data_IF_270500596124
#
_entry.id   IF_270500596124
#
_cell.length_a   1.000
_cell.length_b   1.000
_cell.length_c   1.000
_cell.angle_alpha   90.00
_cell.angle_beta   90.00
_cell.angle_gamma   90.00
#
_symmetry.space_group_name_H-M   'P 1'
#
loop_
_entity.id
_entity.type
_entity.pdbx_description
1 polymer ?
#
# COMPACT_ATOMS: atom_id res chain seq x y z
N UNK A 1 11.60 14.07 18.89
CA UNK A 1 11.51 14.39 20.24
C UNK A 1 12.34 15.10 20.41
N UNK A 2 11.63 15.87 21.52
CA UNK A 2 13.21 17.01 21.64
C UNK A 2 14.10 16.48 22.82
N UNK A 3 15.41 16.74 22.79
CA UNK A 3 15.81 16.64 23.68
C UNK A 3 16.67 17.87 24.85
N UNK A 4 16.52 18.13 26.00
CA UNK A 4 16.87 19.26 26.75
C UNK A 4 18.69 19.49 26.35
N UNK A 5 18.77 20.54 25.94
CA UNK A 5 20.28 20.48 26.24
C UNK A 5 20.46 21.67 27.38
N UNK A 6 21.89 21.70 28.39
CA UNK A 6 22.14 22.51 29.31
C UNK A 6 21.38 24.06 29.13
N UNK A 7 21.38 25.05 29.77
CA UNK A 7 20.63 26.28 29.78
C UNK A 7 21.88 26.75 28.76
N UNK A 8 21.32 27.09 27.50
CA UNK A 8 21.87 27.99 26.66
C UNK A 8 21.63 27.24 25.27
N UNK A 9 21.47 26.02 25.20
CA UNK A 9 21.71 24.78 24.20
C UNK A 9 20.51 25.06 23.46
N UNK A 10 20.52 25.25 22.07
CA UNK A 10 19.06 25.30 20.87
C UNK A 10 18.35 24.10 21.54
N UNK A 11 17.32 24.06 21.17
CA UNK A 11 16.06 23.18 21.08
C UNK A 11 16.26 21.88 19.58
N UNK A 12 16.70 20.60 20.05
CA UNK A 12 17.05 19.81 19.02
C UNK A 12 15.81 18.77 18.57
N UNK A 13 15.48 18.80 17.55
CA UNK A 13 14.52 18.07 16.89
C UNK A 13 15.25 16.87 16.18
N UNK A 14 14.47 15.58 17.68
CA UNK A 14 15.15 14.41 16.50
C UNK A 14 13.90 13.81 16.30
N UNK A 15 14.18 13.18 14.58
CA UNK A 15 13.02 12.87 14.05
C UNK A 15 13.67 11.14 13.86
N UNK A 16 12.74 10.23 13.95
CA UNK A 16 12.88 8.92 13.84
C UNK A 16 11.60 8.92 12.70
N UNK A 17 11.94 8.38 11.68
CA UNK A 17 10.90 7.72 10.29
C UNK A 17 10.81 6.26 10.38
N UNK A 18 10.03 4.89 10.32
CA UNK A 18 9.88 3.61 10.31
C UNK A 18 8.96 3.64 9.75
N UNK A 19 8.57 2.78 8.36
CA UNK A 19 7.28 1.86 8.14
C UNK A 19 6.49 1.61 8.62
N UNK A 20 5.09 1.47 8.46
CA UNK A 20 4.11 1.62 9.50
C UNK A 20 3.77 -0.08 9.85
N UNK A 21 4.68 -0.56 8.98
CA UNK A 21 4.35 -2.32 8.87
C UNK A 21 4.90 -2.57 10.04
N UNK A 22 6.01 -1.89 10.50
CA UNK A 22 7.27 -2.11 11.18
C UNK A 22 6.57 -2.64 12.52
N UNK A 23 5.27 -1.73 12.80
CA UNK A 23 4.94 -1.98 13.75
C UNK A 23 3.35 -2.96 13.59
N UNK A 24 3.84 -4.15 14.34
CA UNK A 24 2.65 -5.65 14.39
C UNK A 24 2.45 -5.98 13.39
N UNK A 25 3.52 -6.01 12.08
CA UNK A 25 3.47 -6.88 11.21
C UNK A 25 4.29 -7.47 11.12
N UNK A 26 5.28 -6.91 11.14
CA UNK A 26 7.03 -7.03 11.08
C UNK A 26 7.79 -7.25 12.30
N UNK A 27 6.79 -6.61 13.64
CA UNK A 27 7.51 -7.02 14.81
C UNK A 27 6.30 -6.92 15.95
N UNK A 28 5.90 -8.66 16.11
CA UNK A 28 4.60 -8.71 17.10
C UNK A 28 4.72 -8.01 18.43
N UNK A 29 3.51 -7.00 18.49
CA UNK A 29 3.11 -6.22 19.54
C UNK A 29 4.31 -5.09 19.55
N UNK A 30 4.71 -4.69 18.62
CA UNK A 30 5.89 -3.38 18.31
C UNK A 30 4.55 -2.03 18.21
N UNK A 31 3.44 -2.23 18.18
CA UNK A 31 2.53 -0.74 17.89
C UNK A 31 2.44 -0.94 19.49
N UNK A 32 2.32 -2.02 20.42
CA UNK A 32 1.97 -1.77 22.22
C UNK A 32 3.37 -1.02 22.21
N UNK A 33 4.61 -1.54 22.09
CA UNK A 33 5.64 -0.96 22.84
C UNK A 33 5.82 0.37 21.92
N UNK A 34 5.26 0.64 20.79
CA UNK A 34 5.69 2.51 20.57
C UNK A 34 4.45 2.84 21.33
N UNK A 35 3.12 2.49 21.46
CA UNK A 35 2.28 3.17 22.60
C UNK A 35 2.83 3.70 23.84
N UNK A 36 3.24 2.65 24.21
CA UNK A 36 4.11 2.50 25.81
C UNK A 36 5.44 3.74 25.55
N UNK A 37 6.00 3.62 24.60
CA UNK A 37 7.22 4.61 24.04
C UNK A 37 6.15 5.92 24.63
N UNK A 38 5.14 6.20 23.83
CA UNK A 38 4.71 6.99 23.35
C UNK A 38 3.73 8.15 24.99
N UNK A 39 3.44 6.99 25.34
CA UNK A 39 2.84 7.26 26.84
C UNK A 39 3.50 8.03 27.76
N UNK A 40 4.96 7.12 28.01
CA UNK A 40 6.19 7.57 28.64
C UNK A 40 7.11 9.01 28.69
N UNK A 41 7.10 8.86 27.38
CA UNK A 41 7.54 10.23 26.61
C UNK A 41 6.67 11.72 26.92
N UNK A 42 5.42 11.20 26.77
CA UNK A 42 4.40 13.01 26.77
C UNK A 42 4.06 12.85 28.63
N UNK A 43 4.65 12.13 29.53
CA UNK A 43 4.90 12.10 31.24
C UNK A 43 5.87 12.75 30.91
N UNK A 44 7.40 12.78 30.64
CA UNK A 44 8.23 13.10 31.11
C UNK A 44 7.82 15.69 30.38
N UNK A 45 8.67 16.19 31.54
CA UNK A 45 8.88 17.31 31.28
C UNK A 45 9.74 17.99 30.49
N UNK A 46 10.91 17.40 29.67
CA UNK A 46 12.04 17.30 29.17
C UNK A 46 11.96 17.17 27.67
N UNK A 47 10.50 16.26 27.29
CA UNK A 47 10.29 16.22 26.27
C UNK A 47 9.01 16.21 25.54
N UNK A 48 8.87 17.24 24.48
CA UNK A 48 7.72 17.15 23.34
C UNK A 48 7.76 16.08 22.33
N UNK A 49 6.47 15.33 22.36
CA UNK A 49 6.31 14.56 20.97
C UNK A 49 5.37 15.50 20.25
N UNK A 50 5.44 15.50 18.98
CA UNK A 50 5.17 16.64 17.83
C UNK A 50 5.14 16.01 16.50
N UNK A 51 4.53 16.86 15.82
CA UNK A 51 4.93 16.86 14.03
C UNK A 51 5.35 17.49 13.46
N UNK A 52 6.32 17.49 12.66
CA UNK A 52 7.17 18.29 11.88
C UNK A 52 6.50 20.28 11.25
N UNK A 53 5.37 20.26 11.16
CA UNK A 53 4.42 21.12 11.12
C UNK A 53 4.19 21.81 12.34
N UNK A 54 3.56 21.76 13.44
CA UNK A 54 3.28 21.85 14.50
C UNK A 54 4.95 22.41 15.21
N UNK A 55 6.61 21.66 15.19
CA UNK A 55 7.26 22.11 15.12
C UNK A 55 7.40 23.49 14.47
N UNK A 56 7.54 23.66 13.28
CA UNK A 56 8.15 24.59 12.17
C UNK A 56 7.08 25.66 12.31
N UNK A 57 5.80 25.40 12.89
CA UNK A 57 5.45 26.92 12.98
C UNK A 57 5.86 27.76 14.12
N UNK A 58 6.34 26.92 15.07
CA UNK A 58 6.94 27.77 16.62
C UNK A 58 8.29 28.01 16.19
N UNK A 59 8.90 27.33 15.36
CA UNK A 59 10.93 27.23 15.38
C UNK A 59 10.85 27.60 13.50
N UNK A 60 11.18 28.14 13.07
CA UNK A 60 10.91 28.47 11.78
C UNK A 60 12.44 27.82 11.41
N UNK A 61 12.80 27.28 9.54
CA UNK A 61 13.90 27.19 9.44
C UNK A 61 14.65 28.13 9.19
N UNK A 62 16.01 28.48 9.65
CA UNK A 62 16.87 29.41 9.93
C UNK A 62 17.88 28.84 8.99
N UNK A 63 18.19 27.80 8.71
CA UNK A 63 19.63 27.42 7.98
C UNK A 63 19.25 26.53 6.41
N UNK A 64 19.87 27.07 5.21
CA UNK A 64 19.73 26.29 4.30
C UNK A 64 20.83 25.42 3.84
N UNK A 65 20.37 24.12 3.57
CA UNK A 65 21.07 23.28 3.50
C UNK A 65 20.69 22.66 2.24
N UNK A 66 21.68 22.05 1.20
CA UNK A 66 22.15 21.33 -0.02
C UNK A 66 22.16 19.58 0.39
N UNK A 67 20.97 18.82 -0.32
CA UNK A 67 20.82 17.63 -0.33
C UNK A 67 21.90 17.44 -1.01
N UNK A 68 22.73 15.99 -0.90
CA UNK A 68 23.22 15.22 -1.93
C UNK A 68 22.33 14.77 -2.62
N UNK A 69 22.30 15.40 -3.93
CA UNK A 69 20.85 14.19 -4.66
C UNK A 69 21.29 13.53 -5.66
N UNK A 70 21.35 12.49 -6.59
CA UNK A 70 20.21 11.35 -5.90
C UNK A 70 20.22 10.35 -4.71
N UNK A 71 19.55 10.81 -3.19
CA UNK A 71 20.07 9.60 -2.68
C UNK A 71 18.52 9.11 -1.92
N UNK A 72 18.18 8.12 -1.52
CA UNK A 72 17.77 7.49 -0.88
C UNK A 72 18.11 7.35 0.94
N UNK A 73 16.42 6.69 1.83
CA UNK A 73 17.48 6.45 2.74
C UNK A 73 17.59 5.02 3.17
N UNK A 74 17.39 4.25 2.31
CA UNK A 74 17.53 2.63 2.34
C UNK A 74 18.58 1.72 0.85
N UNK A 75 18.96 2.38 0.78
CA UNK A 75 20.08 2.50 -0.56
C UNK A 75 21.23 3.30 -0.49
N UNK A 76 22.65 2.95 0.03
CA UNK A 76 24.05 3.69 0.46
C UNK A 76 24.22 4.66 -0.91
N UNK A 77 23.96 3.70 -2.09
CA UNK A 77 24.41 3.71 -3.42
C UNK A 77 23.51 4.89 -3.87
N UNK A 78 22.92 5.78 -3.00
CA UNK A 78 21.79 7.03 -3.19
C UNK A 78 20.37 6.81 -3.81
N UNK A 79 19.74 6.32 -5.37
CA UNK A 79 18.63 5.69 -5.78
C UNK A 79 18.93 4.18 -6.48
N UNK A 80 20.50 3.75 -6.67
CA UNK A 80 20.72 2.71 -7.31
C UNK A 80 20.13 1.40 -7.27
N UNK A 81 19.82 1.38 -6.42
CA UNK A 81 18.51 -0.07 -5.87
C UNK A 81 17.68 -0.27 -6.60
N UNK A 82 17.08 0.94 -7.41
CA UNK A 82 15.87 0.98 -8.31
C UNK A 82 16.00 1.12 -9.88
N UNK A 83 17.60 1.06 -9.71
CA UNK A 83 17.55 1.12 -11.50
C UNK A 83 18.91 0.58 -12.19
N UNK A 84 20.04 -0.33 -10.97
CA UNK A 84 20.79 -0.63 -11.50
C UNK A 84 21.72 -1.91 -10.54
N UNK A 85 22.66 -2.47 -11.01
CA UNK A 85 23.33 -3.73 -9.90
C UNK A 85 23.88 -2.89 -9.20
N UNK A 86 23.66 -2.06 -7.77
CA UNK A 86 24.38 -1.54 -7.03
C UNK A 86 24.65 -2.81 -6.13
N UNK A 87 24.60 -3.88 -5.98
CA UNK A 87 24.84 -4.64 -4.98
C UNK A 87 24.13 -4.88 -3.71
N UNK A 88 23.05 -4.24 -3.85
CA UNK A 88 21.76 -4.25 -3.01
C UNK A 88 21.17 -5.14 -2.44
N UNK A 89 20.95 -5.96 -1.66
CA UNK A 89 20.31 -7.36 -1.53
C UNK A 89 19.75 -7.47 -0.25
N UNK A 90 18.27 -7.73 -0.17
CA UNK A 90 17.76 -8.52 0.67
C UNK A 90 18.62 -9.87 1.47
N UNK A 91 18.85 -10.78 0.97
CA UNK A 91 19.19 -12.27 1.19
C UNK A 91 20.81 -11.78 0.77
N UNK A 92 21.68 -11.22 1.83
CA UNK A 92 23.18 -11.03 1.60
C UNK A 92 23.72 -12.77 1.94
N UNK A 93 23.37 -13.52 1.93
CA UNK A 93 23.48 -15.08 2.22
C UNK A 93 23.51 -15.80 1.01
N UNK A 94 22.75 -15.00 -0.36
CA UNK A 94 22.32 -15.73 -1.17
C UNK A 94 23.32 -15.07 -2.63
N UNK A 95 23.94 -15.52 -3.30
CA UNK A 95 24.23 -15.53 -4.73
C UNK A 95 24.09 -14.62 -5.73
N UNK A 96 23.01 -13.85 -5.34
CA UNK A 96 21.90 -12.85 -6.07
C UNK A 96 22.99 -12.06 -6.85
N UNK A 97 22.13 -11.16 -7.93
CA UNK A 97 22.40 -10.53 -8.95
C UNK A 97 21.29 -9.59 -8.69
N UNK A 98 21.84 -8.13 -9.44
CA UNK A 98 20.86 -7.19 -9.78
C UNK A 98 20.98 -6.45 -10.86
N UNK A 99 21.29 -7.05 -11.88
CA UNK A 99 22.00 -6.30 -13.46
C UNK A 99 20.19 -6.51 -13.95
N UNK A 100 19.30 -7.21 -13.56
CA UNK A 100 17.91 -7.32 -14.05
C UNK A 100 17.46 -5.97 -14.27
N UNK A 101 17.74 -5.51 -13.04
CA UNK A 101 16.66 -4.23 -12.80
C UNK A 101 16.91 -3.04 -13.61
N UNK A 102 18.22 -2.91 -14.65
CA UNK A 102 18.68 -1.90 -15.66
C UNK A 102 17.60 -2.55 -16.65
N UNK A 103 17.46 -3.43 -17.14
CA UNK A 103 16.18 -3.56 -18.36
C UNK A 103 15.04 -3.58 -18.23
N UNK A 104 14.17 -4.27 -16.99
CA UNK A 104 13.28 -3.85 -16.70
C UNK A 104 12.74 -2.31 -16.38
N UNK A 105 13.42 -1.69 -15.91
CA UNK A 105 13.61 -0.03 -16.13
C UNK A 105 13.59 0.37 -17.45
N UNK A 106 14.59 -0.09 -18.31
CA UNK A 106 14.45 0.31 -19.90
C UNK A 106 13.06 -0.05 -20.53
N UNK A 107 12.72 -1.42 -20.16
CA UNK A 107 11.09 -1.88 -20.58
C UNK A 107 10.07 -0.97 -20.60
N UNK A 108 9.89 -0.64 -19.18
CA UNK A 108 8.89 -0.19 -18.28
C UNK A 108 9.36 1.57 -19.10
N UNK A 109 9.97 1.99 -18.79
CA UNK A 109 10.35 3.51 -19.27
C UNK A 109 10.15 3.30 -20.86
N UNK A 110 10.38 2.42 -21.55
CA UNK A 110 10.04 2.81 -22.81
C UNK A 110 8.28 2.17 -23.26
N UNK A 111 8.23 1.31 -22.65
CA UNK A 111 6.25 1.74 -22.88
C UNK A 111 5.69 2.77 -22.32
N UNK A 112 6.40 3.21 -21.15
CA UNK A 112 5.50 4.28 -20.65
C UNK A 112 5.56 5.74 -21.79
N UNK A 113 6.91 5.86 -22.21
CA UNK A 113 6.97 6.93 -23.47
C UNK A 113 5.88 6.52 -24.56
N UNK A 114 5.39 5.21 -25.20
CA UNK A 114 4.73 4.97 -25.96
C UNK A 114 3.27 5.30 -25.39
N UNK A 115 3.08 4.66 -24.18
CA UNK A 115 1.94 4.78 -23.44
C UNK A 115 1.31 6.82 -23.49
N UNK A 116 1.86 7.40 -23.21
CA UNK A 116 2.08 8.66 -23.03
C UNK A 116 1.90 9.67 -23.99
N UNK A 117 2.70 9.29 -25.18
CA UNK A 117 2.37 9.74 -26.36
C UNK A 117 1.22 9.80 -26.92
N UNK A 118 0.73 8.19 -26.57
CA UNK A 118 -0.67 8.04 -27.12
C UNK A 118 -1.90 8.71 -26.18
N UNK A 119 -1.65 8.75 -25.32
CA UNK A 119 -2.68 9.46 -24.46
C UNK A 119 -2.73 11.01 -24.97
N UNK A 120 -1.07 11.31 -24.38
CA UNK A 120 -1.43 12.78 -25.11
C UNK A 120 -2.33 13.19 -26.64
N UNK A 121 -2.00 12.14 -27.23
CA UNK A 121 -2.79 12.77 -28.67
C UNK A 121 -4.31 12.20 -29.21
N UNK A 122 -4.51 11.07 -28.27
CA UNK A 122 -6.13 10.74 -28.28
C UNK A 122 -6.62 11.56 -27.17
N UNK A 123 -5.94 11.97 -26.11
CA UNK A 123 -6.16 12.16 -24.80
C UNK A 123 -6.91 14.09 -24.71
N UNK A 124 -5.88 14.76 -26.57
CA UNK A 124 -6.17 16.45 -26.92
C UNK A 124 -7.38 16.04 -27.72
N UNK A 125 -7.86 15.01 -28.23
CA UNK A 125 -8.90 14.98 -29.06
C UNK A 125 -10.61 15.00 -28.71
N UNK A 126 -10.54 14.55 -27.44
CA UNK A 126 -10.94 14.12 -25.75
C UNK A 126 -11.67 15.12 -25.10
N UNK A 127 -10.34 15.80 -24.10
CA UNK A 127 -10.34 16.67 -23.09
C UNK A 127 -9.59 18.60 -23.87
N UNK A 128 -9.91 19.27 -22.73
CA UNK A 128 -8.92 20.56 -23.35
C UNK A 128 -7.70 20.36 -23.01
N UNK A 129 -7.24 19.83 -22.26
CA UNK A 129 -5.94 19.58 -21.28
C UNK A 129 -6.12 17.91 -21.14
N UNK A 130 -5.84 17.27 -21.62
CA UNK A 130 -5.48 15.50 -21.04
C UNK A 130 -4.46 15.50 -19.75
N UNK A 131 -3.58 16.24 -19.36
CA UNK A 131 -2.79 15.95 -18.55
C UNK A 131 -3.36 16.54 -17.19
N UNK A 132 -3.97 17.73 -17.16
CA UNK A 132 -4.54 18.03 -16.28
C UNK A 132 -5.58 17.51 -16.02
N UNK A 133 -6.50 16.93 -16.88
CA UNK A 133 -7.59 15.60 -16.62
C UNK A 133 -7.13 14.47 -15.61
N UNK A 134 -5.69 13.88 -16.49
CA UNK A 134 -5.38 13.04 -15.74
C UNK A 134 -4.62 13.48 -14.18
N UNK A 135 -4.01 14.87 -13.86
CA UNK A 135 -4.17 14.67 -12.56
C UNK A 135 -5.32 15.11 -11.77
N UNK A 136 -6.41 15.83 -12.06
CA UNK A 136 -7.43 15.68 -11.19
C UNK A 136 -8.06 14.45 -11.59
N UNK A 137 -7.98 12.80 -12.16
CA UNK A 137 -8.90 12.07 -11.91
C UNK A 137 -7.73 11.06 -10.51
N UNK A 138 -7.28 11.83 -10.12
CA UNK A 138 -6.40 11.43 -8.64
C UNK A 138 -7.46 11.49 -7.81
N UNK A 139 -8.37 12.51 -7.84
CA UNK A 139 -9.26 12.59 -6.56
C UNK A 139 -10.73 11.72 -6.81
N UNK A 140 -10.60 11.00 -7.94
CA UNK A 140 -11.73 9.66 -8.43
C UNK A 140 -10.83 8.34 -7.11
N UNK A 141 -9.37 8.57 -8.15
CA UNK A 141 -8.83 6.93 -7.12
C UNK A 141 -8.60 7.37 -5.83
N UNK A 142 -8.57 8.24 -5.25
CA UNK A 142 -8.48 8.78 -3.64
C UNK A 142 -9.90 8.64 -3.43
N UNK A 143 -10.64 8.09 -3.59
CA UNK A 143 -12.29 8.39 -3.31
C UNK A 143 -13.14 9.47 -2.64
N UNK A 144 -12.29 11.10 -2.90
CA UNK A 144 -12.61 11.94 -2.79
C UNK A 144 -13.74 12.86 -3.79
N UNK A 145 -14.16 12.31 -4.90
CA UNK A 145 -15.28 12.60 -6.21
C UNK A 145 -16.14 11.22 -6.25
N UNK A 146 -16.91 11.93 -7.20
CA UNK A 146 -17.86 11.07 -7.93
C UNK A 146 -16.93 9.77 -8.51
N UNK A 147 -17.73 8.98 -9.54
CA UNK A 147 -16.72 7.75 -10.04
C UNK A 147 -16.44 7.96 -11.38
N UNK A 148 -15.69 7.32 -11.82
CA UNK A 148 -14.87 7.60 -13.34
C UNK A 148 -16.02 8.23 -14.08
N UNK A 149 -16.44 7.19 -14.25
CA UNK A 149 -18.21 7.88 -15.37
C UNK A 149 -18.67 9.25 -15.47
N UNK A 150 -19.21 9.52 -14.26
CA UNK A 150 -19.14 10.92 -13.81
C UNK A 150 -18.12 12.09 -14.01
N UNK A 151 -17.22 11.57 -14.08
CA UNK A 151 -15.75 12.53 -13.33
C UNK A 151 -15.47 12.58 -15.29
N UNK A 152 -15.34 11.78 -15.98
CA UNK A 152 -15.20 12.10 -17.88
C UNK A 152 -16.13 12.80 -18.29
N UNK A 153 -17.76 12.13 -17.53
CA UNK A 153 -18.63 13.33 -18.62
C UNK A 153 -18.45 14.80 -18.33
N UNK A 154 -17.60 15.25 -17.19
CA UNK A 154 -17.78 17.20 -16.87
C UNK A 154 -16.52 17.26 -17.72
N UNK A 155 -15.74 16.37 -17.92
CA UNK A 155 -14.30 16.90 -18.61
C UNK A 155 -14.36 16.79 -20.66
N UNK A 156 -15.23 16.21 -21.26
CA UNK A 156 -15.58 15.56 -22.48
C UNK A 156 -15.54 17.26 -22.81
N UNK A 157 -14.57 17.34 -24.30
CA UNK A 157 -15.11 18.23 -24.69
C UNK A 157 -16.86 18.25 -25.33
N UNK A 158 -17.81 19.26 -26.04
CA UNK A 158 -18.77 19.35 -25.98
C UNK A 158 -18.93 18.06 -27.70
N UNK A 159 -19.94 17.01 -27.66
CA UNK A 159 -20.33 16.45 -28.74
C UNK A 159 -19.75 14.82 -28.80
N UNK A 160 -19.40 15.23 -27.49
CA UNK A 160 -18.52 13.69 -27.32
C UNK A 160 -19.81 12.23 -28.19
N UNK A 161 -19.56 11.35 -28.54
CA UNK A 161 -20.30 10.57 -28.18
C UNK A 161 -19.84 9.05 -27.52
N UNK A 162 -20.54 8.39 -27.40
CA UNK A 162 -20.62 7.04 -26.07
C UNK A 162 -18.88 6.19 -26.41
N UNK A 163 -18.53 6.53 -27.96
CA UNK A 163 -17.56 5.68 -28.06
C UNK A 163 -16.39 6.61 -27.79
N UNK A 164 -16.39 7.87 -27.62
CA UNK A 164 -15.31 8.97 -26.98
C UNK A 164 -15.29 8.89 -25.63
N UNK A 165 -16.55 9.55 -25.07
CA UNK A 165 -16.57 9.06 -23.52
C UNK A 165 -16.42 7.45 -22.94
N UNK A 166 -16.03 6.06 -23.80
CA UNK A 166 -15.59 4.99 -23.27
C UNK A 166 -13.99 5.05 -23.47
N UNK A 167 -13.42 5.72 -24.43
CA UNK A 167 -12.28 6.09 -24.54
C UNK A 167 -11.44 6.94 -24.09
N UNK A 168 -12.40 7.96 -23.56
CA UNK A 168 -11.66 8.76 -22.43
C UNK A 168 -11.29 7.87 -20.99
N UNK A 169 -12.26 6.80 -20.38
CA UNK A 169 -12.47 6.30 -19.44
C UNK A 169 -11.22 5.13 -19.19
N UNK A 170 -11.22 4.69 -20.79
CA UNK A 170 -9.75 3.46 -21.07
C UNK A 170 -8.35 4.40 -21.04
N UNK A 171 -8.31 5.51 -21.44
CA UNK A 171 -7.31 6.52 -21.89
C UNK A 171 -6.48 7.06 -19.82
N UNK A 172 -7.70 7.08 -19.01
CA UNK A 172 -7.60 7.68 -17.82
C UNK A 172 -6.68 5.62 -17.00
N UNK A 173 -7.73 5.09 -17.51
CA UNK A 173 -7.16 3.99 -16.73
C UNK A 173 -5.92 3.63 -17.37
N UNK A 174 -5.54 3.80 -18.84
CA UNK A 174 -4.39 3.75 -19.11
C UNK A 174 -3.29 4.07 -18.18
N UNK A 175 -3.34 5.69 -18.22
CA UNK A 175 -2.07 6.26 -17.88
C UNK A 175 -2.05 6.19 -16.12
N UNK A 176 -3.32 5.33 -15.39
CA UNK A 176 -3.14 5.24 -14.33
C UNK A 176 -2.20 3.67 -14.13
N UNK A 177 -2.65 2.78 -15.47
CA UNK A 177 -1.64 1.76 -15.12
C UNK A 177 -0.06 2.48 -15.45
N UNK A 178 -0.01 3.14 -16.54
CA UNK A 178 1.70 3.13 -16.83
C UNK A 178 2.26 4.31 -15.45
N UNK A 179 1.40 4.45 -14.59
CA UNK A 179 2.15 5.12 -13.56
C UNK A 179 2.86 4.02 -12.42
N UNK A 180 1.05 3.35 -12.61
CA UNK A 180 1.38 1.85 -11.23
C UNK A 180 2.31 0.65 -11.41
N UNK A 181 2.93 1.03 -13.18
CA UNK A 181 4.10 -0.14 -13.25
C UNK A 181 5.18 0.32 -12.81
N UNK A 182 5.77 1.91 -12.34
CA UNK A 182 6.67 2.31 -11.40
C UNK A 182 6.91 2.32 -10.23
N UNK A 183 5.79 1.33 -9.12
CA UNK A 183 5.62 1.28 -8.06
C UNK A 183 7.29 0.23 -7.76
N UNK A 184 7.95 1.20 -6.87
CA UNK A 184 9.27 1.08 -6.29
C UNK A 184 9.55 -0.15 -6.07
N UNK A 185 8.26 -0.99 -5.36
CA UNK A 185 8.87 -2.21 -5.07
C UNK A 185 9.47 -3.51 -5.60
N UNK A 186 8.71 -3.43 -7.12
CA UNK A 186 9.08 -4.00 -8.12
C UNK A 186 10.68 -3.96 -8.57
N UNK A 187 11.40 -3.29 -7.92
CA UNK A 187 13.21 -3.15 -7.97
C UNK A 187 13.49 -3.43 -6.66
N UNK A 188 12.63 -3.58 -5.68
CA UNK A 188 13.46 -3.80 -4.35
C UNK A 188 14.15 -4.92 -3.72
N UNK A 189 13.55 -5.85 -4.31
CA UNK A 189 13.80 -7.34 -3.49
C UNK A 189 15.02 -7.81 -4.86
N UNK A 190 15.39 -9.24 -4.13
CA UNK A 190 16.88 -9.75 -5.21
C UNK A 190 16.20 -10.18 -6.89
N UNK A 191 14.99 -10.30 -7.04
CA UNK A 191 14.86 -10.94 -8.26
C UNK A 191 13.42 -10.42 -9.35
N UNK A 192 13.58 -10.46 -10.34
CA UNK A 192 13.02 -10.66 -11.25
C UNK A 192 11.41 -11.11 -11.25
N UNK A 193 11.39 -12.61 -10.58
CA UNK A 193 10.56 -13.36 -10.72
C UNK A 193 10.10 -13.15 -9.41
N UNK A 194 9.85 -12.29 -8.36
CA UNK A 194 9.23 -11.49 -7.11
C UNK A 194 8.19 -10.90 -6.97
N UNK A 195 6.58 -11.02 -6.68
CA UNK A 195 5.65 -10.82 -6.50
C UNK A 195 5.16 -9.18 -6.63
N UNK A 196 6.15 -8.32 -6.36
CA UNK A 196 6.25 -7.20 -6.54
C UNK A 196 6.35 -6.79 -7.99
N UNK A 197 7.64 -7.29 -8.47
CA UNK A 197 8.09 -7.39 -9.96
C UNK A 197 7.15 -7.87 -11.22
N UNK A 198 6.29 -9.22 -10.39
CA UNK A 198 5.42 -9.55 -11.19
C UNK A 198 3.70 -8.22 -10.83
N UNK A 199 4.16 -7.89 -9.95
CA UNK A 199 2.37 -7.08 -9.93
C UNK A 199 2.69 -5.98 -10.63
N UNK A 200 4.19 -5.12 -10.83
CA UNK A 200 4.31 -3.91 -11.77
C UNK A 200 3.95 -4.24 -12.91
N UNK A 201 4.67 -5.56 -13.24
CA UNK A 201 4.18 -6.16 -15.28
C UNK A 201 2.73 -6.40 -15.56
N UNK A 202 1.64 -6.82 -14.00
CA UNK A 202 0.22 -6.77 -14.90
C UNK A 202 0.02 -5.41 -14.62
N UNK A 203 0.24 -4.07 -14.21
CA UNK A 203 0.27 -2.97 -14.55
C UNK A 203 0.61 -2.45 -15.78
N UNK A 204 1.50 -3.12 -16.56
CA UNK A 204 1.97 -2.95 -17.85
C UNK A 204 1.54 -3.64 -18.66
N UNK A 205 1.18 -4.65 -18.55
CA UNK A 205 -0.01 -5.72 -19.29
C UNK A 205 -1.35 -4.86 -19.90
N UNK A 206 -1.84 -4.57 -18.46
CA UNK A 206 -3.05 -4.02 -18.16
C UNK A 206 -3.15 -2.81 -19.15
N UNK A 207 -2.36 -1.96 -19.28
CA UNK A 207 -1.60 -0.49 -19.68
C UNK A 207 -1.66 -0.80 -21.31
N UNK A 208 -1.03 -1.73 -21.93
CA UNK A 208 -0.73 -3.12 -22.53
C UNK A 208 -2.15 -3.46 -23.66
N UNK A 209 -3.22 -3.84 -22.73
CA UNK A 209 -4.69 -4.09 -23.26
C UNK A 209 -5.64 -2.56 -23.79
N UNK A 210 -5.34 -1.64 -22.53
CA UNK A 210 -5.94 -0.55 -22.84
C UNK A 210 -5.19 0.63 -24.25
N UNK A 211 -4.56 0.03 -24.82
CA UNK A 211 -3.72 0.40 -25.51
C UNK A 211 -4.46 -0.28 -27.42
N UNK A 212 -5.64 -0.86 -27.23
CA UNK A 212 -6.52 -1.44 -28.46
C UNK A 212 -5.20 -1.72 -29.31
N UNK A 213 -5.55 -1.46 -30.64
CA UNK A 213 -5.26 -1.94 -31.58
C UNK A 213 -3.61 -2.13 -31.81
N UNK A 214 -3.00 -1.44 -30.91
CA UNK A 214 -1.65 -1.63 -30.51
C UNK A 214 -0.55 -2.43 -29.73
N UNK A 215 -1.68 -2.99 -28.94
CA UNK A 215 -1.23 -4.20 -27.82
C UNK A 215 -0.45 -4.89 -28.04
N UNK A 216 -0.38 -5.42 -29.38
CA UNK A 216 0.32 -6.32 -29.90
C UNK A 216 2.00 -5.86 -30.07
N UNK A 217 2.15 -4.81 -30.39
CA UNK A 217 3.11 -3.94 -31.01
C UNK A 217 3.96 -3.61 -29.70
N UNK A 218 3.47 -3.13 -28.75
CA UNK A 218 4.07 -2.47 -27.43
C UNK A 218 3.86 -3.48 -26.77
N UNK A 219 3.51 -4.58 -26.74
CA UNK A 219 3.74 -5.97 -26.05
C UNK A 219 5.11 -6.72 -26.02
N UNK A 220 5.28 -7.11 -27.67
CA UNK A 220 6.41 -7.23 -28.07
C UNK A 220 7.88 -6.86 -28.46
N UNK A 221 7.56 -5.44 -27.88
CA UNK A 221 8.84 -4.55 -27.70
C UNK A 221 9.10 -4.41 -26.46
N UNK A 222 8.17 -4.81 -25.08
CA UNK A 222 8.50 -4.99 -23.96
C UNK A 222 9.31 -6.44 -23.52
N UNK A 223 8.38 -7.49 -24.05
CA UNK A 223 9.23 -8.80 -23.83
C UNK A 223 10.63 -8.61 -24.80
N UNK A 224 11.09 -7.81 -25.34
CA UNK A 224 12.19 -8.06 -26.33
C UNK A 224 13.23 -7.58 -25.24
N UNK A 225 12.81 -6.22 -24.56
CA UNK A 225 13.47 -6.01 -23.44
C UNK A 225 13.72 -6.55 -22.23
N UNK A 226 12.20 -7.26 -21.79
CA UNK A 226 12.49 -8.22 -20.52
C UNK A 226 13.59 -9.41 -21.19
N UNK A 227 13.58 -9.68 -21.74
CA UNK A 227 14.49 -10.71 -22.47
C UNK A 227 15.75 -10.69 -21.82
N UNK A 228 16.44 -9.79 -21.66
CA UNK A 228 17.48 -9.22 -21.05
C UNK A 228 17.44 -8.76 -19.20
N UNK A 229 16.73 -9.11 -18.81
CA UNK A 229 16.44 -9.16 -17.33
C UNK A 229 16.25 -10.65 -16.72
N UNK A 230 17.26 -10.92 -16.23
CA UNK A 230 18.02 -12.40 -16.31
C UNK A 230 16.99 -12.51 -14.22
N UNK A 231 16.69 -13.64 -14.15
CA UNK A 231 16.47 -13.82 -13.10
C UNK A 231 17.79 -15.10 -12.26
N UNK A 232 17.41 -14.75 -10.81
CA UNK A 232 18.58 -15.11 -10.45
C UNK A 232 18.18 -17.53 -10.01
N UNK A 233 17.01 -17.03 -9.92
CA UNK A 233 16.08 -18.35 -9.98
C UNK A 233 16.25 -19.30 -11.33
N UNK A 234 17.29 -20.15 -11.14
CA UNK A 234 17.25 -21.02 -12.73
C UNK A 234 15.95 -21.11 -13.87
N UNK A 235 14.70 -21.97 -13.15
CA UNK A 235 13.80 -22.42 -13.11
C UNK A 235 12.61 -21.34 -14.01
N UNK A 236 12.90 -20.09 -13.55
CA UNK A 236 11.91 -18.88 -13.86
C UNK A 236 12.53 -17.95 -15.21
N UNK A 237 13.92 -18.63 -15.75
CA UNK A 237 14.48 -17.90 -16.83
C UNK A 237 14.78 -16.47 -17.04
N UNK A 238 14.53 -15.82 -17.90
CA UNK A 238 14.57 -14.25 -17.93
C UNK A 238 12.82 -13.68 -17.59
N UNK A 239 13.06 -12.43 -17.49
CA UNK A 239 11.78 -11.57 -17.55
C UNK A 239 10.69 -11.65 -18.83
N UNK A 240 11.07 -11.77 -20.21
CA UNK A 240 10.00 -12.63 -20.46
C UNK A 240 9.35 -13.66 -20.19
N UNK A 241 10.50 -14.46 -19.84
CA UNK A 241 9.54 -15.75 -19.51
C UNK A 241 8.60 -15.72 -18.08
N UNK A 242 9.42 -14.80 -17.55
CA UNK A 242 8.18 -14.11 -15.97
C UNK A 242 6.82 -13.58 -16.45
N UNK A 243 6.78 -13.35 -17.60
CA UNK A 243 5.96 -12.18 -17.94
C UNK A 243 4.77 -13.06 -19.08
N UNK A 244 5.28 -14.15 -19.34
CA UNK A 244 4.51 -14.62 -20.07
C UNK A 244 4.20 -16.25 -19.35
N UNK A 245 4.84 -16.59 -18.25
CA UNK A 245 4.25 -17.32 -17.61
C UNK A 245 3.22 -17.27 -15.92
N UNK A 246 3.97 -15.88 -15.62
CA UNK A 246 2.96 -15.05 -14.30
C UNK A 246 2.32 -13.84 -14.32
N UNK A 247 2.12 -13.05 -15.82
CA UNK A 247 1.36 -11.90 -16.06
C UNK A 247 0.14 -12.57 -16.79
N UNK A 248 0.97 -13.42 -18.00
CA UNK A 248 -0.41 -13.18 -19.12
C UNK A 248 -0.98 -14.97 -18.89
N UNK A 249 -0.59 -15.87 -18.45
CA UNK A 249 -1.35 -16.87 -17.89
C UNK A 249 -2.23 -17.16 -16.99
N UNK A 250 -2.32 -16.05 -16.24
CA UNK A 250 -4.18 -15.60 -15.75
C UNK A 250 -4.50 -14.54 -16.36
N UNK A 251 -5.57 -16.15 -17.81
CA UNK A 251 -6.86 -15.35 -18.37
C UNK A 251 -7.67 -16.74 -17.79
N UNK A 252 -8.71 -16.99 -17.48
CA UNK A 252 -9.78 -18.05 -17.89
C UNK A 252 -10.72 -16.53 -18.17
N UNK A 253 -10.98 -16.87 -19.54
CA UNK A 253 -11.98 -15.93 -20.28
C UNK A 253 -13.30 -16.68 -20.18
N UNK A 254 -14.01 -16.08 -18.75
CA UNK A 254 -15.49 -17.26 -19.00
C UNK A 254 -16.35 -15.75 -18.55
N UNK A 255 -16.75 -14.95 -19.05
CA UNK A 255 -17.93 -14.42 -18.75
C UNK A 255 -19.33 -15.42 -19.49
N UNK A 256 -19.48 -16.39 -18.09
CA UNK A 256 -20.51 -17.04 -18.28
C UNK A 256 -21.17 -17.49 -16.76
N UNK A 257 -22.49 -17.41 -16.62
CA UNK A 257 -22.91 -17.60 -15.03
C UNK A 257 -22.35 -18.36 -13.94
N UNK A 258 -22.73 -18.08 -12.94
CA UNK A 258 -23.11 -18.44 -11.61
C UNK A 258 -23.48 -19.82 -11.91
N UNK A 259 -22.84 -20.74 -11.19
CA UNK A 259 -23.03 -21.17 -10.33
C UNK A 259 -21.77 -22.36 -9.58
N UNK A 260 -21.62 -22.77 -8.24
CA UNK A 260 -20.54 -23.35 -7.46
C UNK A 260 -19.63 -24.29 -8.33
N UNK A 261 -18.41 -24.05 -7.74
CA UNK A 261 -17.49 -25.45 -7.43
C UNK A 261 -15.82 -24.51 -6.87
N UNK A 262 -15.95 -25.67 -5.91
CA UNK A 262 -14.51 -24.53 -5.25
C UNK A 262 -13.11 -24.40 -5.86
N UNK A 263 -12.34 -24.01 -5.76
CA UNK A 263 -10.94 -24.17 -6.36
C UNK A 263 -10.08 -23.30 -5.69
N UNK A 264 -10.21 -22.51 -4.32
CA UNK A 264 -9.77 -20.99 -4.05
C UNK A 264 -8.53 -21.45 -3.05
N UNK A 265 -7.30 -20.46 -2.92
CA UNK A 265 -6.52 -20.08 -2.03
C UNK A 265 -6.84 -20.67 -0.19
N UNK A 266 -6.53 -21.76 0.45
CA UNK A 266 -7.88 -21.48 1.55
C UNK A 266 -7.93 -20.37 2.40
N UNK A 267 -6.00 -20.21 2.38
CA UNK A 267 -6.18 -18.46 3.26
C UNK A 267 -6.31 -17.22 2.73
N UNK A 268 -6.52 -16.98 1.19
CA UNK A 268 -6.82 -16.05 0.91
C UNK A 268 -8.99 -15.73 1.09
N UNK A 269 -9.76 -17.27 1.07
CA UNK A 269 -10.80 -17.01 1.70
C UNK A 269 -11.63 -16.97 2.61
N UNK A 270 -10.18 -17.49 3.47
CA UNK A 270 -10.45 -16.82 5.41
C UNK A 270 -10.44 -15.73 5.25
N UNK A 271 -9.62 -15.11 4.78
CA UNK A 271 -9.38 -13.36 5.13
C UNK A 271 -10.09 -12.58 4.67
N UNK A 272 -10.65 -12.83 3.45
CA UNK A 272 -11.60 -12.32 2.98
C UNK A 272 -13.49 -12.18 3.87
N UNK A 273 -13.78 -13.61 4.24
CA UNK A 273 -14.15 -14.27 5.06
C UNK A 273 -14.43 -13.07 6.46
N UNK A 274 -13.24 -13.16 7.08
CA UNK A 274 -12.88 -12.10 8.23
C UNK A 274 -13.38 -10.77 7.93
N UNK A 275 -12.80 -10.46 7.22
CA UNK A 275 -13.05 -8.92 6.69
C UNK A 275 -14.80 -8.63 6.37
N UNK A 276 -15.46 -9.61 5.63
CA UNK A 276 -16.73 -9.41 5.61
C UNK A 276 -17.53 -9.44 6.83
N UNK A 277 -16.94 -10.25 7.93
CA UNK A 277 -17.92 -10.59 9.18
C UNK A 277 -17.41 -9.32 10.37
N UNK A 278 -16.04 -8.77 9.95
CA UNK A 278 -15.80 -7.49 10.93
C UNK A 278 -16.73 -6.37 10.22
N UNK A 279 -16.78 -6.35 8.62
CA UNK A 279 -17.88 -4.97 8.57
C UNK A 279 -19.08 -5.01 8.83
N UNK A 280 -19.30 -6.51 9.26
CA UNK A 280 -20.87 -6.51 9.39
C UNK A 280 -20.99 -6.11 10.68
N UNK A 281 -20.35 -5.79 11.72
CA UNK A 281 -20.02 -5.24 12.64
C UNK A 281 -20.76 -3.67 12.99
N UNK A 282 -20.59 -2.65 11.71
CA UNK A 282 -20.87 -2.27 11.55
C UNK A 282 -23.04 -2.17 11.73
N UNK A 283 -23.50 -2.64 11.27
CA UNK A 283 -25.21 -2.90 11.36
C UNK A 283 -25.55 -3.99 11.87
N UNK A 284 -24.95 -4.78 12.11
CA UNK A 284 -25.44 -6.08 13.28
C UNK A 284 -24.46 -6.00 14.46
N UNK A 285 -25.28 -5.70 15.23
CA UNK A 285 -25.31 -5.84 17.12
C UNK A 285 -25.56 -7.00 17.44
N UNK A 286 -25.81 -8.07 16.66
CA UNK A 286 -26.25 -9.26 17.60
C UNK A 286 -24.36 -10.00 18.87
N UNK A 287 -24.80 -10.76 19.29
CA UNK A 287 -23.93 -11.25 19.48
C UNK A 287 -23.44 -12.59 18.89
N UNK A 288 -24.69 -12.97 18.01
CA UNK A 288 -23.80 -13.97 16.26
C UNK A 288 -22.97 -13.16 15.92
N UNK A 289 -23.27 -12.11 15.29
CA UNK A 289 -22.08 -11.18 14.30
C UNK A 289 -20.51 -11.46 15.37
N UNK A 290 -20.72 -11.36 16.55
CA UNK A 290 -19.44 -10.57 17.34
C UNK A 290 -19.10 -12.00 17.41
N UNK A 291 -19.21 -13.55 17.98
CA UNK A 291 -19.26 -14.92 18.16
C UNK A 291 -18.19 -15.23 16.17
N UNK A 292 -19.50 -14.47 15.10
CA UNK A 292 -18.52 -15.14 14.05
C UNK A 292 -17.38 -14.97 13.36
N UNK A 293 -16.81 -13.60 13.65
CA UNK A 293 -15.95 -12.34 14.06
C UNK A 293 -14.80 -13.49 14.84
N UNK A 294 -15.23 -13.66 16.16
CA UNK A 294 -14.33 -14.74 16.84
C UNK A 294 -14.24 -15.63 16.62
N UNK A 295 -14.85 -16.76 15.88
CA UNK A 295 -14.46 -17.71 15.29
C UNK A 295 -13.85 -17.98 13.93
N UNK A 296 -14.00 -16.81 12.89
CA UNK A 296 -12.93 -16.85 11.95
C UNK A 296 -11.79 -16.14 12.40
N UNK A 297 -11.04 -14.76 13.19
CA UNK A 297 -9.96 -14.34 13.73
C UNK A 297 -9.21 -15.66 14.29
N UNK A 298 -9.91 -16.63 15.21
CA UNK A 298 -9.59 -17.66 15.53
C UNK A 298 -8.94 -19.11 14.69
N UNK A 299 -9.93 -18.94 13.69
CA UNK A 299 -9.33 -19.89 12.83
C UNK A 299 -8.28 -19.53 11.82
N UNK A 300 -8.53 -18.00 11.48
CA UNK A 300 -7.09 -17.85 10.78
C UNK A 300 -5.63 -17.52 11.72
N UNK A 301 -6.09 -17.46 12.84
CA UNK A 301 -4.60 -18.15 13.61
C UNK A 301 -4.26 -19.35 14.02
N UNK A 302 -5.32 -20.47 13.78
CA UNK A 302 -5.13 -21.75 14.31
C UNK A 302 -4.37 -22.03 12.49
N UNK A 303 -4.89 -21.75 11.96
CA UNK A 303 -3.72 -22.00 10.17
C UNK A 303 -2.94 -21.42 10.17
N UNK A 304 -2.07 -20.90 10.92
CA UNK A 304 -0.96 -20.42 11.37
C UNK A 304 -0.68 -19.29 10.31
N UNK A 305 -2.16 -18.39 10.34
CA UNK A 305 -2.28 -16.88 9.06
C UNK A 305 -2.30 -16.14 10.04
N UNK A 306 -1.88 -14.56 9.78
CA UNK A 306 -1.78 -13.24 10.66
C UNK A 306 -3.17 -13.16 10.17
N UNK A 307 -3.84 -12.07 11.61
CA UNK A 307 -5.36 -11.39 10.95
C UNK A 307 -4.97 -10.70 9.71
N UNK A 308 -5.58 -10.30 9.39
CA UNK A 308 -5.65 -9.43 8.10
C UNK A 308 -5.95 -8.17 8.40
N UNK A 309 -4.27 -7.45 7.88
CA UNK A 309 -4.68 -5.39 8.33
C UNK A 309 -5.86 -4.74 8.18
N UNK A 310 -6.69 -5.45 6.75
CA UNK A 310 -8.02 -4.41 6.45
C UNK A 310 -8.97 -4.75 7.50
N UNK A 311 -8.61 -6.31 8.11
CA UNK A 311 -9.84 -6.34 9.07
C UNK A 311 -9.51 -5.82 10.03
N UNK A 312 -8.38 -5.95 10.98
CA UNK A 312 -7.84 -5.04 12.12
C UNK A 312 -8.04 -3.38 11.69
N UNK A 313 -8.14 -3.06 10.49
CA UNK A 313 -8.26 -1.25 10.47
C UNK A 313 -9.84 -1.20 10.50
N UNK A 314 -10.93 -1.69 9.83
CA UNK A 314 -11.95 -2.05 9.50
C UNK A 314 -12.85 -2.22 10.94
N UNK A 315 -12.29 -3.06 11.58
CA UNK A 315 -12.69 -2.95 13.20
C UNK A 315 -12.47 -2.03 13.97
N UNK A 316 -11.36 -1.24 13.93
CA UNK A 316 -10.81 -0.24 14.66
C UNK A 316 -11.49 0.70 14.48
N UNK A 317 -12.10 0.90 13.13
CA UNK A 317 -13.06 2.27 13.15
C UNK A 317 -14.26 2.57 13.48
N UNK A 318 -14.79 0.83 13.34
CA UNK A 318 -16.15 0.68 14.15
C UNK A 318 -16.14 0.57 15.47
N UNK A 319 -15.13 0.01 16.13
CA UNK A 319 -15.14 0.53 17.58
C UNK A 319 -14.86 1.66 17.81
N UNK A 320 -14.05 2.59 17.38
CA UNK A 320 -14.08 4.03 17.81
C UNK A 320 -15.06 4.75 17.07
N UNK A 321 -16.08 4.18 16.37
CA UNK A 321 -17.22 4.80 15.92
C UNK A 321 -18.95 4.86 17.25
N UNK A 322 -18.53 3.44 17.84
CA UNK A 322 -19.30 2.98 18.34
C UNK A 322 -19.23 3.58 20.19
N UNK A 323 -20.89 3.53 20.32
CA UNK A 323 -21.17 4.20 21.83
C UNK A 323 -20.12 3.23 23.18
N UNK A 324 -19.92 3.75 23.69
CA UNK A 324 -19.08 2.72 24.73
C UNK A 324 -19.88 1.80 25.07
N UNK A 325 -21.14 1.45 25.33
CA UNK A 325 -21.58 0.49 25.95
C UNK A 325 -21.56 -0.82 24.21
N UNK A 326 -21.06 -0.10 23.27
CA UNK A 326 -21.33 -1.23 22.18
C UNK A 326 -19.60 -1.56 22.17
N UNK A 327 -18.75 -0.43 22.18
CA UNK A 327 -17.05 -0.86 22.31
C UNK A 327 -17.03 -1.99 23.33
N UNK A 328 -17.44 -1.45 24.66
CA UNK A 328 -17.13 -3.06 25.59
C UNK A 328 -17.40 -4.35 25.19
N UNK A 329 -18.86 -4.18 24.43
CA UNK A 329 -18.98 -5.72 24.01
C UNK A 329 -18.12 -6.34 23.36
N UNK A 330 -17.60 -5.12 22.05
CA UNK A 330 -16.46 -5.30 20.63
C UNK A 330 -14.83 -5.84 21.94
N UNK A 331 -14.98 -5.80 23.44
CA UNK A 331 -13.93 -5.93 23.54
C UNK A 331 -12.96 -7.10 23.74
N UNK A 332 -14.37 -8.20 23.85
CA UNK A 332 -13.99 -9.97 23.53
C UNK A 332 -13.02 -10.32 22.34
N UNK A 333 -13.62 -9.47 20.69
CA UNK A 333 -12.98 -9.35 19.57
C UNK A 333 -11.78 -8.67 19.30
N UNK A 334 -11.71 -7.61 20.30
CA UNK A 334 -10.68 -6.69 20.21
C UNK A 334 -9.39 -7.12 20.09
N UNK A 335 -8.83 -7.87 21.30
CA UNK A 335 -8.40 -8.55 21.98
C UNK A 335 -7.76 -9.83 20.73
N UNK A 336 -8.87 -10.75 19.76
CA UNK A 336 -8.39 -11.24 19.23
C UNK A 336 -8.11 -10.74 17.86
N UNK A 337 -8.58 -9.62 17.57
CA UNK A 337 -7.99 -9.02 15.92
C UNK A 337 -6.79 -8.42 16.72
N UNK A 338 -6.05 -8.78 17.51
CA UNK A 338 -4.70 -8.21 17.79
C UNK A 338 -4.74 -6.40 18.54
N UNK A 339 -5.99 -6.05 18.71
CA UNK A 339 -5.72 -4.57 20.05
C UNK A 339 -5.52 -5.42 21.48
N UNK A 340 -4.20 -4.60 21.94
CA UNK A 340 -4.69 -4.30 23.64
C UNK A 340 -6.02 -3.93 23.87
N UNK A 341 -6.46 -4.63 25.46
CA UNK A 341 -7.54 -3.52 25.85
C UNK A 341 -7.19 -2.56 26.84
N UNK A 342 -7.84 -1.15 26.35
CA UNK A 342 -8.00 -0.01 26.62
C UNK A 342 -9.05 0.02 27.91
N UNK A 343 -8.02 0.44 29.52
CA UNK A 343 -8.74 0.63 30.24
C UNK A 343 -10.46 0.71 30.88
N UNK A 344 -10.99 0.52 31.67
CA UNK A 344 -12.51 0.57 31.97
C UNK A 344 -11.97 1.78 33.35
N UNK A 345 -12.82 2.97 33.05
CA UNK A 345 -13.22 3.98 34.44
C UNK A 345 -14.08 3.21 35.10
N UNK A 346 -13.34 3.52 36.47
CA UNK A 346 -13.74 2.74 37.79
C UNK A 346 -12.79 3.57 38.89
N UNK A 347 -14.07 4.25 39.56
CA UNK A 347 -13.16 4.54 40.63
C UNK A 347 -12.50 4.39 41.91
N UNK A 348 -11.67 4.93 42.57
CA UNK A 348 -11.63 4.18 43.82
C UNK A 348 -12.32 4.63 45.16
N UNK A 349 -12.51 4.37 45.74
CA UNK A 349 -12.39 4.41 47.45
C UNK A 349 -12.36 3.07 48.12
N UNK A 350 -11.45 3.41 49.41
CA UNK A 350 -11.75 2.12 50.28
C UNK A 350 -10.08 2.18 50.91
N UNK A 351 -9.43 3.25 51.88
CA UNK A 351 -8.69 3.07 52.63
C UNK A 351 -9.61 2.62 53.68
N UNK A 352 -8.62 1.49 54.88
CA UNK A 352 -8.41 1.47 55.77
C UNK A 352 -7.22 0.69 56.40
N UNK A 353 -5.94 1.31 57.02
CA UNK A 353 -5.34 1.21 58.31
C UNK A 353 -5.42 -0.06 58.72
N UNK A 354 -3.82 -0.51 58.52
CA UNK A 354 -2.98 -0.40 60.01
C UNK A 354 -2.47 -1.57 60.87
N UNK A 355 -1.58 -2.12 60.79
CA UNK A 355 -1.61 -3.42 62.06
C UNK A 355 -0.29 -3.96 61.78
N UNK A 356 0.61 -3.94 62.28
CA UNK A 356 2.29 -4.30 61.85
C UNK A 356 2.36 -6.12 62.87
N UNK A 357 3.57 -6.15 62.22
CA UNK A 357 4.51 -7.21 62.89
C UNK A 357 5.97 -6.80 62.28
#
# INVERSE_FOLDING_TARGET
MLAPGKRGSERRLVAVATDGETYGHHHKFGEVALAWVLRDLERRRDVRVENFAAFLARHRAEQELKLVAPTSWSCVHGVERWRADCGCRMAPERPTQQRWRAPLREALDWLAGQLHARFEREGGALFDDPWAVRDAYGTVVGGASAGLAQFVAQRLRPGADRAAEQRARELLELERNALRMFTSCGWFFDDVAGIETIQILRYAARAIELAGADAARLEGGVLERLARAQSNEPGEGNGRDVYLHHVKRRVPVEVASRTEAHGGDPGGDAARALLRAVLALEHDHSPRAIAAVTELADRAQRDGGHIPFDAQTAFYRIRAAAPPERAAQLASVAWRLGFADGEGEGEGEGAQQEGGA
#
